data_IF_575244785736
#
_entry.id   IF_575244785736
#
_cell.length_a   1.000
_cell.length_b   1.000
_cell.length_c   1.000
_cell.angle_alpha   90.00
_cell.angle_beta   90.00
_cell.angle_gamma   90.00
#
_symmetry.space_group_name_H-M   'P 1'
#
loop_
_entity.id
_entity.type
_entity.pdbx_description
1 polymer ?
#
# COMPACT_ATOMS: atom_id res chain seq x y z
N UNK A 1 -12.48 -0.47 47.08
CA UNK A 1 -13.37 -1.18 46.61
C UNK A 1 -13.35 -1.20 44.97
N UNK A 2 -12.92 -2.62 44.89
CA UNK A 2 -12.57 -3.54 43.40
C UNK A 2 -14.17 -3.72 42.45
N UNK A 3 -14.12 -2.57 41.83
CA UNK A 3 -15.52 -3.40 41.56
C UNK A 3 -14.90 -4.76 40.22
N UNK A 4 -15.62 -6.03 40.65
CA UNK A 4 -15.04 -6.97 39.81
C UNK A 4 -15.81 -7.14 38.64
N UNK A 5 -15.30 -6.60 37.35
CA UNK A 5 -15.49 -6.41 36.12
C UNK A 5 -16.27 -7.57 36.23
N UNK A 6 -17.56 -8.00 35.86
CA UNK A 6 -18.35 -9.64 35.48
C UNK A 6 -17.61 -10.20 34.15
N UNK A 7 -17.37 -11.04 34.06
CA UNK A 7 -16.64 -11.80 33.17
C UNK A 7 -17.13 -11.67 31.82
N UNK A 8 -18.51 -11.72 32.09
CA UNK A 8 -18.88 -10.91 30.17
C UNK A 8 -19.11 -9.52 29.99
N UNK A 9 -18.04 -8.81 30.50
CA UNK A 9 -18.03 -7.38 30.06
C UNK A 9 -16.85 -7.27 29.34
N UNK A 10 -16.11 -8.53 29.50
CA UNK A 10 -15.14 -8.86 29.29
C UNK A 10 -14.85 -9.80 28.11
N UNK A 11 -15.88 -10.28 27.92
CA UNK A 11 -16.27 -11.28 26.62
C UNK A 11 -16.89 -10.43 25.87
N UNK A 12 -17.69 -9.06 26.20
CA UNK A 12 -18.23 -8.58 25.30
C UNK A 12 -17.32 -7.52 24.25
N UNK A 13 -16.41 -7.28 25.21
CA UNK A 13 -15.04 -6.38 24.99
C UNK A 13 -14.23 -7.25 24.17
N UNK A 14 -14.03 -8.21 23.95
CA UNK A 14 -13.01 -8.80 23.81
C UNK A 14 -14.05 -9.00 22.14
N UNK A 15 -14.93 -10.26 22.06
CA UNK A 15 -16.18 -10.11 20.52
C UNK A 15 -16.04 -8.77 20.33
N UNK A 16 -15.93 -7.38 20.67
CA UNK A 16 -16.27 -6.20 19.77
C UNK A 16 -14.75 -5.95 19.57
N UNK A 17 -13.74 -5.92 20.28
CA UNK A 17 -12.51 -5.86 19.40
C UNK A 17 -11.56 -7.04 18.70
N UNK A 18 -12.07 -8.14 18.24
CA UNK A 18 -11.93 -9.39 17.79
C UNK A 18 -11.94 -9.94 16.24
N UNK A 19 -11.95 -8.92 15.85
CA UNK A 19 -11.95 -9.02 14.34
C UNK A 19 -11.60 -7.58 13.47
N UNK A 20 -10.26 -7.37 12.95
CA UNK A 20 -9.92 -6.47 12.09
C UNK A 20 -8.57 -7.21 11.49
N UNK A 21 -9.31 -8.50 10.64
CA UNK A 21 -8.40 -9.10 9.64
C UNK A 21 -8.38 -8.22 8.89
N UNK A 22 -7.19 -7.07 8.19
CA UNK A 22 -7.15 -6.37 7.28
C UNK A 22 -7.20 -7.24 6.02
N UNK A 23 -7.97 -7.55 4.97
CA UNK A 23 -7.64 -8.14 3.77
C UNK A 23 -6.56 -7.51 3.44
N UNK A 24 -5.69 -8.01 2.91
CA UNK A 24 -4.43 -7.84 1.78
C UNK A 24 -5.01 -7.36 0.71
N UNK A 25 -4.41 -6.53 0.06
CA UNK A 25 -5.35 -5.98 -1.88
C UNK A 25 -4.59 -7.31 -2.57
N UNK A 26 -4.89 -8.23 -3.44
CA UNK A 26 -4.47 -9.42 -4.12
C UNK A 26 -3.55 -8.42 -4.88
N UNK A 27 -1.71 -8.60 -4.87
CA UNK A 27 -1.37 -8.31 -6.08
C UNK A 27 -1.54 -8.65 -7.37
N UNK A 28 -2.06 -7.89 -8.01
CA UNK A 28 -2.25 -7.84 -9.61
C UNK A 28 -1.08 -7.26 -10.51
N UNK A 29 -0.33 -8.25 -11.29
CA UNK A 29 0.52 -7.47 -12.22
C UNK A 29 0.04 -6.92 -13.16
N UNK A 30 0.83 -5.79 -13.89
CA UNK A 30 0.31 -4.89 -15.12
C UNK A 30 1.03 -4.43 -16.42
N UNK A 31 1.30 -4.08 -16.96
CA UNK A 31 1.89 -3.72 -17.60
C UNK A 31 2.61 -2.04 -17.40
N UNK A 32 3.68 -1.92 -17.36
CA UNK A 32 4.23 -0.64 -17.21
C UNK A 32 3.67 0.74 -18.26
N UNK A 33 2.81 1.61 -17.21
CA UNK A 33 2.25 2.60 -18.19
C UNK A 33 3.13 3.74 -17.82
N UNK A 34 3.58 4.07 -16.67
CA UNK A 34 4.33 5.13 -16.31
C UNK A 34 5.55 5.69 -17.52
N UNK A 35 5.72 6.51 -17.82
CA UNK A 35 6.93 6.87 -18.49
C UNK A 35 8.33 6.99 -18.07
N UNK A 36 8.20 7.42 -17.23
CA UNK A 36 9.40 7.45 -16.50
C UNK A 36 9.97 6.00 -16.36
N UNK A 37 9.51 4.88 -16.39
CA UNK A 37 9.22 3.70 -16.01
C UNK A 37 9.54 2.43 -17.07
N UNK A 38 9.73 3.01 -18.42
CA UNK A 38 9.62 2.38 -19.84
C UNK A 38 11.13 1.99 -19.83
N UNK A 39 11.75 0.74 -20.51
CA UNK A 39 12.87 0.36 -20.92
C UNK A 39 13.62 0.26 -19.84
N UNK A 40 13.07 0.05 -18.62
CA UNK A 40 14.25 -0.41 -17.09
C UNK A 40 14.39 -1.99 -17.13
N UNK A 41 14.25 -2.37 -18.00
CA UNK A 41 14.67 -4.02 -18.21
C UNK A 41 13.60 -5.21 -17.48
N UNK A 42 12.80 -4.37 -17.44
CA UNK A 42 11.04 -5.62 -17.05
C UNK A 42 10.08 -4.54 -17.51
N UNK A 43 8.70 -5.30 -17.87
CA UNK A 43 7.22 -4.28 -18.54
C UNK A 43 6.28 -4.78 -17.78
N UNK A 44 6.30 -5.41 -16.51
CA UNK A 44 5.10 -5.59 -15.61
C UNK A 44 5.81 -4.94 -14.18
N UNK A 45 4.66 -4.65 -13.86
CA UNK A 45 4.85 -4.28 -12.29
C UNK A 45 3.35 -4.93 -11.23
N UNK A 46 3.88 -5.05 -10.15
CA UNK A 46 2.18 -4.90 -9.45
C UNK A 46 1.98 -3.74 -8.57
N UNK A 47 0.71 -3.84 -8.47
CA UNK A 47 0.03 -3.08 -7.69
C UNK A 47 -0.89 -3.70 -6.42
N UNK A 48 -0.77 -2.66 -5.31
CA UNK A 48 -0.44 -2.23 -4.92
C UNK A 48 1.40 -1.95 -4.88
N UNK A 49 1.97 -0.89 -5.32
CA UNK A 49 3.10 -0.99 -5.02
C UNK A 49 3.71 -0.77 -3.64
N UNK A 50 4.79 -0.90 -3.09
CA UNK A 50 5.25 -0.83 -2.05
C UNK A 50 5.70 0.63 -1.04
N UNK A 51 4.51 1.91 -1.90
CA UNK A 51 4.80 2.70 -1.37
C UNK A 51 3.15 2.85 -1.12
N UNK A 52 2.08 1.98 -1.57
CA UNK A 52 0.59 1.50 -1.14
C UNK A 52 0.08 2.74 -1.79
N UNK A 53 0.36 3.24 -3.18
CA UNK A 53 -0.31 3.23 -4.37
C UNK A 53 -0.74 2.55 -4.82
N UNK A 54 -2.50 2.72 -5.28
CA UNK A 54 -3.35 1.83 -5.38
C UNK A 54 -3.10 1.76 -7.24
N UNK A 55 -2.78 2.54 -7.86
CA UNK A 55 -2.47 2.95 -9.09
C UNK A 55 -1.67 3.41 -10.22
N UNK A 56 -0.52 2.57 -11.34
CA UNK A 56 -0.30 3.57 -11.74
C UNK A 56 0.32 4.87 -12.42
N UNK A 57 -1.42 5.43 -11.97
CA UNK A 57 -1.28 6.86 -12.02
C UNK A 57 -1.25 7.69 -11.16
N UNK A 58 -1.40 7.08 -9.77
CA UNK A 58 -1.48 7.65 -8.84
C UNK A 58 0.35 7.66 -8.16
N UNK A 59 1.25 6.67 -8.09
CA UNK A 59 2.56 6.19 -8.62
C UNK A 59 3.45 7.33 -9.79
N UNK A 60 2.57 7.33 -10.94
CA UNK A 60 3.17 8.20 -11.71
C UNK A 60 3.20 9.92 -11.71
N UNK A 61 2.17 10.23 -10.77
CA UNK A 61 2.08 11.50 -10.06
C UNK A 61 3.33 11.67 -9.41
N UNK A 62 3.44 11.03 -8.67
CA UNK A 62 4.52 11.07 -7.45
C UNK A 62 5.54 11.03 -7.97
N UNK A 63 6.31 10.11 -8.62
CA UNK A 63 7.39 10.10 -9.47
C UNK A 63 7.88 11.08 -10.13
N UNK A 64 6.63 11.22 -10.97
CA UNK A 64 7.06 12.62 -11.95
C UNK A 64 7.99 13.77 -10.99
N UNK A 65 7.93 13.96 -9.71
CA UNK A 65 8.94 14.81 -9.07
C UNK A 65 10.38 15.11 -9.27
N UNK A 66 10.47 13.63 -9.76
CA UNK A 66 12.01 13.26 -9.87
C UNK A 66 12.37 12.91 -11.05
N UNK A 67 11.74 13.82 -12.30
CA UNK A 67 11.78 14.06 -13.58
C UNK A 67 13.48 14.54 -13.86
N UNK A 68 13.48 15.82 -13.28
CA UNK A 68 14.30 16.83 -13.73
C UNK A 68 15.85 16.05 -13.11
N UNK A 69 15.60 15.38 -11.94
CA UNK A 69 17.18 14.40 -11.38
C UNK A 69 17.93 13.47 -12.62
N UNK A 70 16.83 12.52 -13.50
CA UNK A 70 16.69 11.77 -14.25
C UNK A 70 16.87 12.10 -15.71
N UNK A 71 16.97 13.64 -15.76
CA UNK A 71 17.57 14.53 -17.17
C UNK A 71 18.67 14.94 -16.93
N UNK A 72 19.42 15.23 -15.50
CA UNK A 72 20.50 16.16 -15.64
C UNK A 72 21.24 14.59 -15.34
N UNK A 73 21.10 13.53 -14.94
CA UNK A 73 21.90 12.33 -15.06
C UNK A 73 22.67 12.59 -13.51
N UNK A 74 22.33 12.94 -12.17
CA UNK A 74 22.58 12.98 -11.05
C UNK A 74 23.42 11.88 -10.43
N UNK A 75 22.92 10.49 -11.01
CA UNK A 75 22.78 9.26 -10.83
C UNK A 75 22.93 8.69 -11.81
#
# INVERSE_FOLDING_TARGET
MERSIPGWCVLVALILHGTRCRAAKELQCQEISVPLCKGVGYNYTYMPNQFNHDTQDEAGLEVHQFWPLVEIKCS
#
